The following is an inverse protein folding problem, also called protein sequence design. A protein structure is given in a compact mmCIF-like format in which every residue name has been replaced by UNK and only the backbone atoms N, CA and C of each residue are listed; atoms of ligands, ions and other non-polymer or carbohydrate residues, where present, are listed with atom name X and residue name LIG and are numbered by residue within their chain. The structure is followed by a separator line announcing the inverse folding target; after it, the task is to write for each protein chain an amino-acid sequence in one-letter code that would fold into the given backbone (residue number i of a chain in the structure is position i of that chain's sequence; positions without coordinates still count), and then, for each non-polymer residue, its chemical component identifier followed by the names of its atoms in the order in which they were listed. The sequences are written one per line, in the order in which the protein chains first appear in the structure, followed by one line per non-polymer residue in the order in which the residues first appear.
data_IF_138258702633
#
_entry.id   IF_138258702633
#
_cell.length_a   1.000
_cell.length_b   1.000
_cell.length_c   1.000
_cell.angle_alpha   90.00
_cell.angle_beta   90.00
_cell.angle_gamma   90.00
#
_symmetry.space_group_name_H-M   'P 1'
#
loop_
_entity.id
_entity.type
_entity.pdbx_description
1 polymer ?
#
# COMPACT_ATOMS: atom_id res chain seq x y z
N UNK A 1 -1.63 6.02 23.11
CA UNK A 1 -1.68 6.18 21.32
C UNK A 1 -2.53 6.64 20.92
N UNK A 2 -2.93 7.71 20.60
CA UNK A 2 -3.77 8.26 19.44
C UNK A 2 -4.14 8.01 18.72
N UNK A 3 -4.53 6.69 18.19
CA UNK A 3 -4.63 6.54 16.74
C UNK A 3 -5.56 7.76 16.02
N UNK A 4 -4.67 8.20 14.83
CA UNK A 4 -5.27 9.86 13.92
C UNK A 4 -6.46 8.40 13.32
N UNK A 5 -7.61 9.81 13.05
CA UNK A 5 -8.74 9.50 12.14
C UNK A 5 -7.86 8.74 11.17
N UNK A 6 -8.44 7.81 9.96
CA UNK A 6 -8.11 7.26 8.63
C UNK A 6 -8.19 8.44 7.54
N UNK A 7 -9.72 9.19 8.18
CA UNK A 7 -9.94 10.48 7.05
C UNK A 7 -9.03 11.80 7.16
N UNK A 8 -8.73 11.54 8.08
CA UNK A 8 -7.54 13.14 8.42
C UNK A 8 -6.63 13.50 7.47
N UNK A 9 -6.05 12.17 7.05
CA UNK A 9 -4.87 12.45 5.91
C UNK A 9 -5.26 12.02 4.68
N UNK A 10 -4.52 12.74 3.55
CA UNK A 10 -4.90 11.44 1.98
C UNK A 10 -3.72 10.89 1.78
N UNK A 11 -4.08 9.66 2.40
CA UNK A 11 -3.13 8.41 1.98
C UNK A 11 -3.26 8.00 0.77
N UNK A 12 -3.63 8.59 -0.46
CA UNK A 12 -3.52 8.77 -1.82
C UNK A 12 -2.16 9.17 -2.22
N UNK A 13 -1.37 9.74 -1.04
CA UNK A 13 -0.12 10.59 -1.33
C UNK A 13 1.17 8.97 -1.57
N UNK A 14 0.49 8.14 -1.30
CA UNK A 14 1.70 6.96 -0.80
C UNK A 14 1.85 6.25 -2.08
N UNK A 15 1.05 6.16 -3.08
CA UNK A 15 0.64 5.79 -4.33
C UNK A 15 2.27 5.98 -4.94
N UNK A 16 2.93 4.87 -5.73
CA UNK A 16 4.07 5.11 -6.45
C UNK A 16 4.71 4.91 -5.46
N UNK A 17 5.13 4.42 -3.89
CA UNK A 17 6.00 4.34 -3.01
C UNK A 17 6.03 3.02 -3.19
N UNK A 18 7.57 2.62 -2.42
CA UNK A 18 7.93 0.86 -2.41
C UNK A 18 6.95 1.09 -1.19
N UNK A 19 6.75 -0.84 -0.72
CA UNK A 19 6.60 -1.38 0.30
C UNK A 19 7.01 -0.78 1.73
N UNK A 20 8.38 -0.43 1.57
CA UNK A 20 9.28 -0.23 2.69
C UNK A 20 9.17 1.22 3.21
N UNK A 21 8.96 2.09 2.08
CA UNK A 21 8.91 4.10 2.36
C UNK A 21 7.38 3.80 3.16
N UNK A 22 6.10 3.10 2.24
CA UNK A 22 5.19 2.93 2.29
C UNK A 22 4.65 2.36 4.39
N UNK A 23 5.45 1.50 5.06
CA UNK A 23 5.40 0.49 5.84
C UNK A 23 6.06 1.94 7.04
N UNK A 24 6.76 2.78 6.64
CA UNK A 24 7.86 3.64 7.52
C UNK A 24 7.03 4.92 7.93
N UNK A 25 6.15 5.19 6.98
CA UNK A 25 5.26 6.49 6.30
C UNK A 25 4.26 5.78 7.87
N UNK A 26 3.33 4.72 7.52
CA UNK A 26 2.42 4.45 8.49
C UNK A 26 2.74 4.04 9.88
N UNK A 27 4.06 3.63 9.98
CA UNK A 27 4.53 3.09 11.63
C UNK A 27 4.75 4.46 12.43
N UNK A 28 5.39 5.81 11.64
CA UNK A 28 5.03 6.98 12.12
C UNK A 28 4.16 7.71 12.59
N UNK A 29 3.04 7.44 11.60
CA UNK A 29 1.42 7.77 11.75
C UNK A 29 0.94 7.41 12.70
N UNK A 30 1.48 6.33 13.05
CA UNK A 30 0.50 4.78 14.14
C UNK A 30 -0.87 4.34 13.96
N UNK A 31 -0.74 4.66 12.21
CA UNK A 31 -2.24 4.10 11.92
C UNK A 31 -1.99 2.56 11.64
N UNK A 32 -3.42 2.14 11.96
CA UNK A 32 -3.15 0.89 11.43
C UNK A 32 -3.74 0.16 10.07
N UNK A 33 -3.70 -0.46 9.82
CA UNK A 33 -3.27 -0.79 8.07
C UNK A 33 -3.62 -2.08 7.55
N UNK A 34 -3.62 -2.39 6.29
CA UNK A 34 -3.15 -3.98 5.87
C UNK A 34 -3.03 -3.46 4.27
N UNK A 35 -2.04 -4.58 4.53
CA UNK A 35 -1.58 -4.70 2.91
C UNK A 35 -1.74 -5.90 1.99
N UNK A 36 -2.58 -5.78 0.90
CA UNK A 36 -2.68 -6.35 -0.03
C UNK A 36 -2.14 -6.66 -1.69
N UNK A 37 -1.60 -7.67 -1.79
CA UNK A 37 -0.62 -7.49 -2.49
C UNK A 37 -1.46 -8.47 -3.89
N UNK A 38 -0.71 -7.31 -5.11
CA UNK A 38 -1.70 -8.60 -6.36
C UNK A 38 -0.87 -8.38 -7.65
N UNK A 39 -0.65 -9.48 -8.28
CA UNK A 39 -0.14 -9.25 -9.60
C UNK A 39 -0.38 -10.01 -10.85
N UNK A 40 -0.10 -9.93 -12.13
CA UNK A 40 -0.43 -10.42 -12.97
C UNK A 40 -0.77 -12.38 -12.73
N UNK A 41 -1.46 -12.79 -13.77
CA UNK A 41 -1.63 -14.09 -13.51
C UNK A 41 -0.35 -14.82 -13.82
N UNK A 42 -0.25 -15.97 -13.09
CA UNK A 42 0.59 -16.61 -13.29
C UNK A 42 2.49 -16.44 -13.32
N UNK A 43 2.19 -15.07 -12.78
CA UNK A 43 3.83 -14.15 -12.05
C UNK A 43 3.69 -14.05 -10.55
N UNK A 44 4.52 -14.48 -10.16
CA UNK A 44 5.29 -13.94 -8.48
C UNK A 44 5.13 -12.60 -8.04
N UNK A 45 5.04 -11.93 -7.30
CA UNK A 45 5.50 -11.17 -6.98
C UNK A 45 6.88 -10.72 -6.08
N UNK A 46 7.65 -9.81 -6.78
CA UNK A 46 9.27 -9.62 -5.76
C UNK A 46 8.54 -8.96 -4.75
N UNK A 47 8.75 -9.05 -3.49
CA UNK A 47 8.82 -8.12 -2.42
C UNK A 47 9.39 -6.55 -2.77
N UNK A 48 10.29 -6.86 -3.17
CA UNK A 48 11.49 -5.60 -3.20
C UNK A 48 11.12 -4.72 -4.32
N UNK A 49 10.38 -4.99 -5.51
CA UNK A 49 9.35 -4.36 -6.61
C UNK A 49 7.91 -4.25 -6.65
N UNK A 50 7.35 -4.66 -4.91
CA UNK A 50 5.96 -4.18 -4.82
C UNK A 50 5.78 -2.19 -4.50
N UNK A 51 5.12 -1.68 -5.46
CA UNK A 51 5.01 -0.11 -5.36
C UNK A 51 3.20 -0.16 -4.66
N UNK A 52 2.82 0.82 -4.21
CA UNK A 52 1.37 1.11 -3.85
C UNK A 52 0.86 1.55 -5.28
N UNK A 53 -0.12 0.82 -5.84
CA UNK A 53 -1.10 1.98 -7.02
C UNK A 53 -2.35 1.79 -6.68
N UNK A 54 -3.54 1.82 -5.26
CA UNK A 54 -4.78 2.43 -4.76
C UNK A 54 -4.06 2.17 -3.22
N UNK A 55 -4.83 3.09 -2.67
CA UNK A 55 -5.05 3.02 -1.32
C UNK A 55 -6.69 3.34 -1.03
N UNK A 56 -7.20 2.43 -0.11
CA UNK A 56 -8.69 2.42 0.41
C UNK A 56 -8.85 3.22 2.13
N UNK A 57 -9.59 4.31 2.28
CA UNK A 57 -9.60 4.35 3.59
C UNK A 57 -10.98 4.90 4.16
N UNK A 58 -11.90 3.87 3.78
CA UNK A 58 -13.37 3.71 4.73
C UNK A 58 -13.14 3.84 6.12
N UNK A 59 -13.10 2.20 6.31
CA UNK A 59 -13.50 1.86 7.47
C UNK A 59 -11.75 1.06 8.35
N UNK A 60 -10.85 0.78 7.23
CA UNK A 60 -9.77 0.57 7.42
C UNK A 60 -8.95 0.91 6.25
N UNK A 61 -7.32 1.66 6.43
CA UNK A 61 -6.26 1.99 5.95
C UNK A 61 -6.19 0.72 4.98
N UNK A 62 -6.23 0.58 3.42
CA UNK A 62 -5.53 -0.47 2.83
C UNK A 62 -4.57 -0.21 1.87
N UNK A 63 -3.77 -0.34 2.05
CA UNK A 63 -2.77 0.13 0.53
C UNK A 63 -2.53 -1.21 -0.29
N UNK A 64 -3.14 -1.48 -1.61
CA UNK A 64 -3.13 -2.43 -2.66
C UNK A 64 -1.43 -2.05 -3.37
N UNK A 65 -0.81 -3.48 -3.27
CA UNK A 65 0.40 -3.12 -3.48
C UNK A 65 0.06 -4.18 -4.75
N UNK A 66 1.50 -3.63 -5.97
CA UNK A 66 1.47 -4.48 -7.62
C UNK A 66 2.65 -4.43 -7.72
N UNK A 67 3.16 -5.18 -8.64
CA UNK A 67 4.86 -5.11 -9.03
C UNK A 67 4.19 -4.48 -10.65
N UNK A 68 5.74 -3.97 -11.19
CA UNK A 68 5.22 -2.63 -12.01
C UNK A 68 5.05 -3.74 -13.54
N UNK A 69 5.62 -4.85 -13.26
CA UNK A 69 5.13 -5.46 -14.84
C UNK A 69 3.91 -6.23 -14.65
N UNK A 70 2.55 -5.79 -15.54
CA UNK A 70 1.67 -6.25 -15.89
C UNK A 70 1.53 -7.08 -17.53
N UNK A 71 1.88 -7.00 -18.24
CA UNK A 71 1.80 -7.78 -19.09
C UNK A 71 1.89 -9.53 -19.16
N UNK A 72 0.85 -9.92 -19.87
CA UNK A 72 0.45 -10.97 -19.99
C UNK A 72 0.61 -11.42 -21.42
N UNK A 73 1.16 -12.85 -21.11
CA UNK A 73 1.77 -13.78 -22.10
C UNK A 73 1.19 -15.12 -22.18
#
# INVERSE_FOLDING_TARGET
MRNKSVKSVDWVLLVGYSREEAEEVLKEEAVDYEMIVTCPPRKAADPDDLRVIAVQSNDKLRLILGTPDWSVS
#
